data_IF_527871715108
#
_entry.id   IF_527871715108
#
_cell.length_a   1.000
_cell.length_b   1.000
_cell.length_c   1.000
_cell.angle_alpha   90.00
_cell.angle_beta   90.00
_cell.angle_gamma   90.00
#
_symmetry.space_group_name_H-M   'P 1'
#
loop_
_entity.id
_entity.type
_entity.pdbx_description
1 polymer ?
#
# COMPACT_ATOMS: atom_id res chain seq x y z
N UNK A 1 -29.53 -14.94 46.78
CA UNK A 1 -28.98 -14.91 45.61
C UNK A 1 -28.66 -13.47 46.05
N UNK A 2 -27.55 -13.04 45.78
CA UNK A 2 -27.23 -11.74 44.72
C UNK A 2 -26.54 -12.75 43.82
N UNK A 3 -26.82 -11.76 42.44
CA UNK A 3 -26.29 -12.09 41.16
C UNK A 3 -24.66 -12.33 41.12
N UNK A 4 -23.93 -13.08 40.90
CA UNK A 4 -22.27 -12.79 40.67
C UNK A 4 -22.38 -12.61 38.65
N UNK A 5 -22.57 -11.71 38.67
CA UNK A 5 -22.66 -11.16 37.86
C UNK A 5 -21.05 -11.25 36.98
N UNK A 6 -20.09 -11.95 36.78
CA UNK A 6 -18.74 -12.19 36.15
C UNK A 6 -19.18 -12.10 34.85
N UNK A 7 -18.34 -10.62 34.31
CA UNK A 7 -18.66 -10.77 32.37
C UNK A 7 -18.12 -12.25 31.82
N UNK A 8 -18.83 -13.10 31.27
CA UNK A 8 -18.45 -13.90 30.34
C UNK A 8 -17.43 -13.98 29.25
N UNK A 9 -16.35 -13.78 29.72
CA UNK A 9 -15.15 -13.71 28.72
C UNK A 9 -15.63 -14.91 27.42
N UNK A 10 -15.84 -14.21 26.49
CA UNK A 10 -16.12 -15.00 24.93
C UNK A 10 -15.17 -15.64 24.88
N UNK A 11 -13.67 -16.02 25.48
CA UNK A 11 -12.54 -16.80 24.99
C UNK A 11 -12.87 -18.42 25.80
N UNK A 12 -14.27 -19.01 26.09
CA UNK A 12 -14.34 -20.10 26.31
C UNK A 12 -14.71 -20.65 25.22
N UNK A 13 -14.46 -21.85 24.36
CA UNK A 13 -14.54 -22.82 23.34
C UNK A 13 -14.26 -23.35 22.13
N UNK A 14 -12.92 -22.53 21.95
CA UNK A 14 -12.00 -23.34 21.01
C UNK A 14 -11.42 -24.14 21.10
N UNK A 15 -11.03 -25.42 20.87
CA UNK A 15 -10.75 -26.47 21.30
C UNK A 15 -9.19 -26.45 20.13
N UNK A 16 -8.43 -26.49 20.97
CA UNK A 16 -7.12 -26.69 20.46
C UNK A 16 -6.61 -27.27 18.90
N UNK A 17 -7.00 -26.99 18.27
CA UNK A 17 -6.22 -28.32 16.59
C UNK A 17 -5.12 -28.16 16.57
N UNK A 18 -4.13 -28.95 16.80
CA UNK A 18 -3.09 -28.42 16.46
C UNK A 18 -3.00 -28.89 15.04
N UNK A 19 -2.08 -27.99 14.56
CA UNK A 19 -1.63 -27.98 12.77
C UNK A 19 -1.16 -29.85 12.26
N UNK A 20 -1.44 -30.14 11.42
CA UNK A 20 -0.83 -31.46 10.90
C UNK A 20 0.14 -31.35 10.38
N UNK A 21 0.94 -30.05 10.44
CA UNK A 21 2.52 -29.97 10.12
C UNK A 21 3.39 -30.35 11.00
N UNK A 22 4.95 -31.30 10.31
CA UNK A 22 5.52 -31.73 11.35
C UNK A 22 6.60 -29.99 12.06
N UNK A 23 6.64 -29.93 13.04
CA UNK A 23 8.10 -28.58 13.46
C UNK A 23 8.58 -28.05 12.44
N UNK A 24 9.32 -28.63 11.90
CA UNK A 24 10.25 -28.14 10.61
C UNK A 24 9.68 -27.89 9.62
N UNK A 25 8.20 -28.35 9.42
CA UNK A 25 7.39 -27.35 7.87
C UNK A 25 6.27 -26.26 8.83
N UNK A 26 6.47 -26.38 9.99
CA UNK A 26 6.03 -25.24 10.81
C UNK A 26 6.86 -23.49 11.08
N UNK A 27 8.15 -24.42 11.17
CA UNK A 27 8.99 -23.35 11.39
C UNK A 27 9.42 -22.61 9.91
N UNK A 28 9.14 -23.35 8.38
CA UNK A 28 9.26 -22.85 7.38
C UNK A 28 8.05 -22.35 7.07
N UNK A 29 6.90 -22.48 7.52
CA UNK A 29 5.84 -21.61 7.17
C UNK A 29 5.53 -20.06 7.65
N UNK A 30 6.40 -20.53 9.17
CA UNK A 30 6.38 -19.03 9.88
C UNK A 30 7.25 -18.02 9.10
N UNK A 31 8.43 -19.00 8.57
CA UNK A 31 9.36 -18.32 8.29
C UNK A 31 9.30 -17.41 6.64
N UNK A 32 8.16 -18.07 6.18
CA UNK A 32 7.48 -17.42 4.62
C UNK A 32 6.46 -16.21 5.41
N UNK A 33 6.12 -16.78 6.30
CA UNK A 33 5.04 -15.78 6.83
C UNK A 33 5.55 -14.40 7.22
N UNK A 34 6.59 -14.12 7.91
CA UNK A 34 7.50 -13.49 8.19
C UNK A 34 8.14 -12.72 6.73
N UNK A 35 8.42 -13.11 5.86
CA UNK A 35 8.91 -12.67 4.75
C UNK A 35 7.96 -11.91 3.66
N UNK A 36 6.86 -12.70 3.84
CA UNK A 36 5.84 -12.19 3.21
C UNK A 36 5.18 -11.09 3.59
N UNK A 37 5.18 -10.69 4.97
CA UNK A 37 4.87 -9.64 5.83
C UNK A 37 5.64 -8.40 5.87
N UNK A 38 7.24 -8.74 5.57
CA UNK A 38 8.07 -7.84 5.66
C UNK A 38 7.98 -7.02 4.45
N UNK A 39 7.75 -8.39 3.22
CA UNK A 39 7.54 -7.34 1.31
C UNK A 39 6.36 -6.75 1.37
N UNK A 40 5.46 -6.60 2.28
CA UNK A 40 4.15 -5.91 2.09
C UNK A 40 4.24 -4.61 2.63
N UNK A 41 4.93 -5.00 3.97
CA UNK A 41 5.39 -3.28 4.93
C UNK A 41 6.58 -2.92 3.75
N UNK A 42 7.68 -3.09 2.60
CA UNK A 42 8.61 -2.76 2.03
C UNK A 42 7.72 -2.03 0.89
N UNK A 43 6.48 -2.65 0.75
CA UNK A 43 6.03 -2.10 -1.08
C UNK A 43 5.16 -0.90 -0.52
N UNK A 44 4.15 -0.70 0.79
CA UNK A 44 3.95 0.20 1.54
C UNK A 44 4.99 1.37 1.27
N UNK A 45 5.72 0.97 1.70
CA UNK A 45 6.65 2.10 2.15
C UNK A 45 7.24 3.36 0.83
N UNK A 46 7.89 1.90 -0.36
CA UNK A 46 8.51 2.20 -1.74
C UNK A 46 6.87 3.38 -2.07
N UNK A 47 5.65 3.04 -2.42
CA UNK A 47 4.33 3.54 -2.50
C UNK A 47 4.55 5.08 -1.66
N UNK A 48 4.33 4.79 -0.93
CA UNK A 48 4.17 6.80 -0.09
C UNK A 48 5.90 7.26 -0.79
N UNK A 49 7.03 6.56 -1.27
CA UNK A 49 8.26 7.45 -1.07
C UNK A 49 7.66 7.35 -2.74
N UNK A 50 7.60 6.64 -3.69
CA UNK A 50 6.95 7.64 -4.96
C UNK A 50 6.13 8.41 -5.32
N UNK A 51 5.00 8.59 -4.37
CA UNK A 51 4.10 9.71 -4.35
C UNK A 51 4.62 10.64 -3.83
N UNK A 52 5.99 11.38 -2.63
CA UNK A 52 6.61 12.01 -2.25
C UNK A 52 7.23 12.19 -3.55
N UNK A 53 8.22 11.42 -4.02
CA UNK A 53 9.13 11.83 -4.96
C UNK A 53 8.65 12.34 -5.89
N UNK A 54 7.34 11.75 -6.60
CA UNK A 54 6.74 12.71 -7.66
C UNK A 54 5.93 13.80 -7.35
N UNK A 55 5.64 14.25 -6.42
CA UNK A 55 5.58 15.51 -6.10
C UNK A 55 6.70 16.33 -5.82
N UNK A 56 7.73 16.14 -5.34
CA UNK A 56 9.11 16.83 -5.70
C UNK A 56 9.22 17.02 -6.82
N UNK A 57 9.42 16.07 -7.57
CA UNK A 57 9.84 16.11 -9.09
C UNK A 57 8.49 17.47 -9.66
N UNK A 58 7.42 17.50 -9.26
CA UNK A 58 6.13 18.27 -10.11
C UNK A 58 6.84 20.09 -9.43
N UNK A 59 7.47 20.07 -7.92
CA UNK A 59 7.71 20.96 -7.42
C UNK A 59 8.71 22.07 -8.25
N UNK A 60 9.63 21.02 -8.62
CA UNK A 60 10.82 20.82 -9.17
C UNK A 60 10.86 21.73 -10.28
N UNK A 61 9.93 20.90 -11.32
CA UNK A 61 9.89 21.45 -12.47
C UNK A 61 8.84 23.24 -12.74
N UNK A 62 8.14 23.17 -11.29
CA UNK A 62 7.41 24.61 -11.03
C UNK A 62 8.29 25.72 -11.49
N UNK A 63 9.70 25.25 -10.32
CA UNK A 63 10.49 25.83 -9.89
C UNK A 63 11.72 26.16 -11.17
N UNK A 64 11.56 25.39 -11.83
CA UNK A 64 12.73 25.24 -12.84
C UNK A 64 11.81 26.19 -14.32
N UNK A 65 10.87 26.00 -14.28
CA UNK A 65 9.63 27.12 -15.33
C UNK A 65 9.57 28.63 -14.96
N UNK A 66 9.72 28.73 -13.49
CA UNK A 66 10.02 30.35 -12.75
C UNK A 66 10.98 30.85 -13.05
N UNK A 67 11.75 30.20 -13.43
CA UNK A 67 13.72 30.55 -13.88
C UNK A 67 13.80 30.76 -14.74
N UNK A 68 12.99 29.87 -15.57
CA UNK A 68 13.94 29.15 -17.07
C UNK A 68 12.80 30.33 -17.98
N UNK A 69 11.96 31.05 -17.46
CA UNK A 69 10.54 31.89 -18.38
C UNK A 69 10.93 32.89 -19.63
N UNK A 70 12.44 32.68 -19.69
CA UNK A 70 12.34 33.14 -21.07
C UNK A 70 13.25 31.93 -22.10
N UNK A 71 13.18 30.88 -21.99
CA UNK A 71 13.37 29.72 -22.67
C UNK A 71 12.18 29.27 -22.95
N UNK A 72 11.39 29.06 -24.33
CA UNK A 72 10.41 28.47 -24.79
C UNK A 72 10.91 26.82 -25.25
N UNK A 73 11.91 26.84 -25.42
CA UNK A 73 11.77 25.15 -25.61
C UNK A 73 12.17 24.68 -23.78
N UNK A 74 13.07 25.13 -22.97
CA UNK A 74 13.24 24.64 -21.49
C UNK A 74 11.28 23.99 -21.13
N UNK A 75 10.39 25.35 -21.55
CA UNK A 75 9.43 24.82 -20.99
C UNK A 75 8.33 23.48 -21.73
N UNK A 76 8.62 23.84 -23.40
CA UNK A 76 8.03 22.56 -23.82
C UNK A 76 8.39 21.28 -23.45
N UNK A 77 9.41 21.19 -22.82
CA UNK A 77 10.56 19.59 -22.56
C UNK A 77 10.02 19.32 -21.23
N UNK A 78 9.67 20.52 -20.03
CA UNK A 78 9.30 20.07 -18.67
C UNK A 78 7.48 20.00 -18.65
N UNK A 79 7.01 20.37 -19.88
CA UNK A 79 5.66 19.94 -20.47
C UNK A 79 5.37 18.32 -20.98
N UNK A 80 6.64 18.45 -21.68
CA UNK A 80 6.41 16.48 -21.82
C UNK A 80 6.56 15.70 -21.22
N UNK A 81 7.94 16.22 -19.98
CA UNK A 81 8.78 15.01 -18.21
C UNK A 81 7.27 15.32 -17.71
N UNK A 82 6.01 16.35 -17.88
CA UNK A 82 4.80 16.36 -16.49
C UNK A 82 4.16 15.16 -17.45
N UNK A 83 4.02 15.27 -18.39
CA UNK A 83 2.96 13.95 -19.32
C UNK A 83 3.75 12.92 -18.81
N UNK A 84 5.05 12.47 -18.50
CA UNK A 84 5.34 11.21 -18.85
C UNK A 84 5.63 11.06 -16.89
N UNK A 85 6.03 11.71 -16.13
CA UNK A 85 6.03 11.06 -14.89
C UNK A 85 4.93 11.14 -13.89
N UNK A 86 3.86 11.94 -14.24
CA UNK A 86 3.09 11.47 -13.46
C UNK A 86 1.70 9.85 -14.43
N UNK A 87 1.73 9.50 -15.07
CA UNK A 87 1.04 8.72 -15.70
C UNK A 87 2.42 7.32 -15.49
N UNK A 88 3.73 7.39 -15.42
CA UNK A 88 4.67 6.52 -14.75
C UNK A 88 4.27 5.80 -13.74
N UNK A 89 4.28 7.32 -12.36
CA UNK A 89 3.92 7.47 -10.93
C UNK A 89 2.82 6.30 -10.70
N UNK A 90 1.52 6.81 -11.67
CA UNK A 90 0.12 6.26 -11.45
C UNK A 90 0.46 4.54 -11.26
N UNK A 91 1.36 4.01 -12.88
CA UNK A 91 1.39 2.51 -13.34
C UNK A 91 1.86 2.24 -12.16
N UNK A 92 3.14 2.90 -11.79
CA UNK A 92 3.88 2.02 -10.33
C UNK A 92 3.44 1.98 -9.46
N UNK A 93 2.45 2.73 -8.72
CA UNK A 93 1.17 2.56 -7.97
C UNK A 93 0.60 1.19 -7.67
N UNK A 94 -0.49 1.03 -9.27
CA UNK A 94 -1.11 -0.28 -9.12
C UNK A 94 -0.24 -1.92 -9.31
N UNK A 95 1.35 -1.59 -10.12
CA UNK A 95 2.54 -2.42 -9.89
C UNK A 95 2.51 -2.77 -8.31
N UNK A 96 2.85 -2.25 -7.41
CA UNK A 96 3.01 -2.04 -6.26
C UNK A 96 1.77 -2.91 -5.29
N UNK A 97 0.58 -2.64 -6.14
CA UNK A 97 -0.99 -2.54 -5.27
C UNK A 97 -0.91 -4.39 -5.79
N UNK A 98 -0.64 -4.76 -7.16
CA UNK A 98 -0.93 -6.39 -7.24
C UNK A 98 -0.21 -7.01 -6.70
N UNK A 99 1.25 -6.39 -6.50
CA UNK A 99 2.45 -7.45 -5.84
C UNK A 99 2.12 -7.90 -4.21
N UNK A 100 1.34 -6.68 -3.14
CA UNK A 100 0.99 -7.02 -2.20
C UNK A 100 -0.42 -7.45 -2.22
N UNK A 101 -1.05 -7.71 -2.99
CA UNK A 101 -2.27 -8.03 -3.62
C UNK A 101 -1.80 -10.25 -3.26
N UNK A 102 -0.54 -10.57 -4.24
CA UNK A 102 -0.21 -11.37 -4.26
C UNK A 102 0.39 -12.36 -2.76
N UNK A 103 1.29 -11.38 -2.14
CA UNK A 103 1.64 -11.48 -1.07
C UNK A 103 0.29 -11.96 -0.10
N UNK A 104 -0.56 -10.98 0.05
CA UNK A 104 -1.74 -11.58 1.15
C UNK A 104 -2.20 -13.00 0.43
N UNK A 105 -1.93 -13.14 -0.33
CA UNK A 105 -2.96 -14.53 -1.10
C UNK A 105 -1.78 -15.62 -0.76
N UNK A 106 -0.45 -15.35 -0.53
CA UNK A 106 0.38 -16.18 -0.16
C UNK A 106 0.26 -16.20 1.74
N UNK A 107 0.12 -15.23 1.70
CA UNK A 107 -0.37 -15.12 3.55
C UNK A 107 -1.26 -16.51 4.35
N UNK A 108 -2.53 -16.19 3.38
CA UNK A 108 -3.66 -16.79 3.61
C UNK A 108 -3.85 -18.07 3.22
N UNK A 109 -3.13 -18.40 2.35
CA UNK A 109 -2.30 -20.01 2.15
C UNK A 109 -1.81 -20.54 3.49
N UNK A 110 -0.72 -20.12 3.76
CA UNK A 110 -0.02 -19.98 4.88
C UNK A 110 -0.99 -20.34 6.15
N UNK A 111 -1.87 -19.15 6.78
CA UNK A 111 -2.28 -19.42 7.60
C UNK A 111 -3.50 -20.52 7.76
N UNK A 112 -3.95 -20.60 6.21
CA UNK A 112 -4.88 -22.15 6.17
C UNK A 112 -4.36 -23.66 6.31
N UNK A 113 -3.02 -23.83 6.92
CA UNK A 113 -2.05 -24.68 7.26
C UNK A 113 -1.66 -24.40 8.69
N UNK A 114 -2.07 -23.67 9.32
CA UNK A 114 -2.02 -23.39 10.78
C UNK A 114 -3.14 -23.83 11.52
N UNK A 115 -2.53 -23.93 13.09
CA UNK A 115 -3.75 -24.60 14.17
C UNK A 115 -5.34 -23.55 14.08
N UNK A 116 -6.18 -24.32 14.24
CA UNK A 116 -7.28 -23.49 14.37
C UNK A 116 -7.60 -22.05 15.32
N UNK A 117 -6.95 -21.75 16.13
CA UNK A 117 -6.84 -20.48 17.37
C UNK A 117 -6.10 -19.56 16.31
N UNK A 118 -4.95 -20.27 15.55
CA UNK A 118 -4.00 -18.98 14.55
C UNK A 118 -5.14 -18.34 13.62
N UNK A 119 -5.58 -19.33 12.93
CA UNK A 119 -6.76 -19.28 11.68
C UNK A 119 -7.85 -18.03 12.28
N UNK A 120 -8.09 -18.58 13.13
CA UNK A 120 -9.21 -17.57 14.70
C UNK A 120 -8.90 -16.03 14.49
N UNK A 121 -7.91 -16.06 15.17
CA UNK A 121 -7.31 -14.74 15.46
C UNK A 121 -6.78 -13.99 14.60
N UNK A 122 -5.94 -14.62 12.89
CA UNK A 122 -5.94 -13.51 11.79
C UNK A 122 -7.12 -13.32 11.30
N UNK A 123 -8.35 -14.11 11.70
CA UNK A 123 -9.77 -13.87 10.95
C UNK A 123 -10.43 -12.62 11.34
N UNK A 124 -9.94 -12.05 12.74
CA UNK A 124 -10.68 -11.06 13.43
C UNK A 124 -10.36 -9.87 13.01
N UNK A 125 -9.90 -9.61 11.90
CA UNK A 125 -9.42 -8.58 11.40
C UNK A 125 -10.63 -9.34 9.82
N UNK A 126 -11.48 -7.98 9.91
CA UNK A 126 -12.55 -7.89 8.74
C UNK A 126 -11.82 -8.09 7.11
N UNK A 127 -11.24 -8.90 6.11
CA UNK A 127 -10.76 -8.74 5.15
C UNK A 127 -11.71 -7.74 4.13
N UNK A 128 -12.55 -7.59 4.56
CA UNK A 128 -13.70 -6.36 3.50
C UNK A 128 -13.19 -5.01 3.97
N UNK A 129 -12.89 -4.38 5.46
CA UNK A 129 -12.55 -3.56 6.15
C UNK A 129 -11.14 -3.20 5.45
N UNK A 130 -9.86 -4.02 5.58
CA UNK A 130 -9.04 -4.16 5.30
C UNK A 130 -8.06 -3.77 3.48
N UNK A 131 -9.49 -3.91 2.65
CA UNK A 131 -9.28 -3.82 1.73
C UNK A 131 -9.44 -2.48 1.46
N UNK A 132 -10.93 -2.19 1.52
CA UNK A 132 -11.39 -0.53 1.51
C UNK A 132 -10.56 0.30 2.38
N UNK A 133 -10.26 0.07 3.41
CA UNK A 133 -9.17 0.85 3.76
C UNK A 133 -7.23 1.42 2.68
N UNK A 134 -7.18 0.25 2.11
CA UNK A 134 -6.09 0.25 1.18
C UNK A 134 -6.55 0.51 -0.36
N UNK A 135 -7.56 0.21 -0.45
CA UNK A 135 -7.94 1.72 -1.83
C UNK A 135 -8.52 3.22 -1.50
N UNK A 136 -9.35 3.31 -0.51
CA UNK A 136 -9.07 4.95 0.12
C UNK A 136 -7.41 5.00 0.01
N UNK A 137 -6.69 4.44 0.56
CA UNK A 137 -5.18 5.02 0.43
C UNK A 137 -4.95 5.70 -0.74
N UNK A 138 -4.70 4.32 -1.62
CA UNK A 138 -4.24 4.42 -3.01
C UNK A 138 -5.36 5.55 -4.12
N UNK A 139 -6.42 5.92 -3.72
CA UNK A 139 -7.06 6.71 -4.29
C UNK A 139 -6.38 8.23 -3.69
N UNK A 140 -6.57 8.39 -2.68
CA UNK A 140 -5.60 9.46 -1.97
C UNK A 140 -4.77 9.80 -2.74
N UNK A 141 -3.42 8.98 -2.94
CA UNK A 141 -2.53 8.71 -3.50
C UNK A 141 -1.93 9.31 -5.03
N UNK A 142 -3.28 8.68 -5.81
CA UNK A 142 -3.43 8.72 -7.44
C UNK A 142 -4.02 10.13 -7.74
N UNK A 143 -5.01 10.84 -6.36
CA UNK A 143 -5.27 12.13 -6.34
C UNK A 143 -4.26 13.10 -6.33
N UNK A 144 -3.81 13.12 -5.09
CA UNK A 144 -2.48 13.53 -5.02
C UNK A 144 -1.41 13.92 -5.94
N UNK A 145 -1.08 12.71 -6.97
CA UNK A 145 -0.34 12.98 -7.90
C UNK A 145 -0.98 13.65 -8.91
N UNK A 146 -1.96 13.44 -9.32
CA UNK A 146 -2.66 14.22 -10.35
C UNK A 146 -3.25 15.35 -10.13
N UNK A 147 -3.26 16.09 -9.09
CA UNK A 147 -3.29 17.39 -8.91
C UNK A 147 -1.40 18.03 -8.64
N UNK A 148 -0.87 17.91 -8.19
CA UNK A 148 0.42 18.39 -8.52
C UNK A 148 1.05 17.92 -10.00
N UNK A 149 0.39 16.82 -10.72
CA UNK A 149 0.86 17.21 -12.03
C UNK A 149 -0.02 18.18 -13.05
N UNK A 150 -1.77 18.61 -12.50
CA UNK A 150 -2.15 19.33 -13.17
C UNK A 150 -2.14 21.08 -12.69
N UNK A 151 -1.66 21.16 -11.37
CA UNK A 151 -0.43 22.37 -11.06
C UNK A 151 0.57 22.64 -11.74
N UNK A 152 1.00 21.75 -11.87
CA UNK A 152 2.55 21.82 -12.60
C UNK A 152 2.28 22.56 -14.25
N UNK A 153 1.40 21.33 -14.67
CA UNK A 153 1.28 21.92 -16.28
C UNK A 153 -0.05 23.34 -16.55
N UNK A 154 -0.51 23.60 -15.59
CA UNK A 154 -1.28 25.04 -15.50
C UNK A 154 -0.41 26.04 -15.23
N UNK A 155 0.63 25.83 -14.55
CA UNK A 155 2.27 26.74 -13.92
C UNK A 155 3.06 27.04 -15.80
N UNK A 156 3.35 25.78 -15.81
CA UNK A 156 3.69 25.97 -17.30
C UNK A 156 2.68 26.36 -18.78
N UNK A 157 2.19 25.99 -18.83
CA UNK A 157 0.92 26.60 -19.83
C UNK A 157 0.71 28.38 -19.68
N UNK A 158 1.19 28.59 -18.39
CA UNK A 158 1.06 29.95 -18.20
C UNK A 158 1.85 31.29 -19.22
N UNK A 159 3.13 30.33 -19.52
CA UNK A 159 4.33 31.33 -20.13
C UNK A 159 4.56 30.78 -21.46
N UNK A 160 3.71 30.22 -21.85
CA UNK A 160 3.70 29.77 -23.65
C UNK A 160 2.36 30.61 -23.98
#
# INVERSE_FOLDING_TARGET
MPDNDEPKSESDGLELIASGADELTHAELLCLYQDSEQNIRFSKLIQWRTTIVTLAIFICFAWLAHYSSRNGDMIKILIILTYVVGPIALYMLVIFQSWQGTERKKIQLIISNLSNLARNIYNTKSKREADVERYILLFFMGCAILTGGFLTLSRLLRWF
#
